data_IF_659124300412
#
_entry.id   IF_659124300412
#
_cell.length_a   1.000
_cell.length_b   1.000
_cell.length_c   1.000
_cell.angle_alpha   90.00
_cell.angle_beta   90.00
_cell.angle_gamma   90.00
#
_symmetry.space_group_name_H-M   'P 1'
#
loop_
_entity.id
_entity.type
_entity.pdbx_description
1 polymer ?
#
# COMPACT_ATOMS: atom_id res chain seq x y z
N UNK A 1 -4.23 37.49 -5.18
CA UNK A 1 -4.63 35.90 -5.15
C UNK A 1 -6.23 35.75 -4.34
N UNK A 2 -7.38 35.85 -5.19
CA UNK A 2 -8.75 35.36 -4.40
C UNK A 2 -8.77 34.08 -3.84
N UNK A 3 -9.16 33.57 -2.45
CA UNK A 3 -9.55 32.19 -2.48
C UNK A 3 -10.95 32.41 -3.15
N UNK A 4 -10.93 30.88 -3.06
CA UNK A 4 -12.46 30.27 -3.84
C UNK A 4 -12.37 29.78 -2.63
N UNK A 5 -14.33 30.32 -2.77
CA UNK A 5 -14.97 30.29 -1.10
C UNK A 5 -15.52 28.37 -1.43
N UNK A 6 -15.14 27.90 -2.81
CA UNK A 6 -15.36 26.53 -2.64
C UNK A 6 -14.28 25.45 -1.99
N UNK A 7 -13.36 26.34 -1.89
CA UNK A 7 -12.20 25.53 -0.99
C UNK A 7 -12.34 25.84 1.17
N UNK A 8 -13.11 26.75 0.98
CA UNK A 8 -13.23 26.88 2.33
C UNK A 8 -14.29 25.48 3.22
N UNK A 9 -14.73 24.83 2.52
CA UNK A 9 -15.06 23.09 3.04
C UNK A 9 -14.14 22.36 2.84
N UNK A 10 -14.05 22.01 3.91
CA UNK A 10 -13.01 20.54 3.46
C UNK A 10 -13.55 19.84 3.36
N UNK A 11 -14.61 19.15 3.14
CA UNK A 11 -15.31 17.91 2.67
C UNK A 11 -15.38 17.76 1.65
N UNK A 12 -14.88 18.77 0.91
CA UNK A 12 -15.28 19.09 -0.75
C UNK A 12 -13.87 18.72 -1.87
N UNK A 13 -12.96 18.89 -1.38
CA UNK A 13 -11.67 18.44 -2.21
C UNK A 13 -11.10 17.13 -1.60
N UNK A 14 -10.47 16.24 -2.73
CA UNK A 14 -10.20 15.24 -1.66
C UNK A 14 -8.23 15.10 -2.64
N UNK A 15 -7.63 15.02 -1.68
CA UNK A 15 -6.20 14.85 -2.43
C UNK A 15 -6.23 13.37 -2.63
N UNK A 16 -5.05 12.77 -3.72
CA UNK A 16 -5.15 11.13 -4.35
C UNK A 16 -3.04 11.50 -3.93
N UNK A 17 -3.14 10.40 -3.20
CA UNK A 17 -1.27 10.23 -3.26
C UNK A 17 -1.20 9.14 -3.61
N UNK A 18 0.20 8.80 -4.51
CA UNK A 18 0.71 6.93 -4.16
C UNK A 18 1.50 6.58 -3.56
N UNK A 19 1.35 5.63 -2.64
CA UNK A 19 2.98 5.34 -1.63
C UNK A 19 2.95 3.68 -2.65
N UNK A 20 4.20 2.88 -2.44
CA UNK A 20 4.56 1.87 -2.92
C UNK A 20 4.65 0.88 -1.30
N UNK A 21 3.83 -0.10 -1.30
CA UNK A 21 3.55 -1.25 -0.47
C UNK A 21 4.61 -2.05 -0.62
N UNK A 22 5.57 -2.08 0.40
CA UNK A 22 6.26 -3.42 0.17
C UNK A 22 5.90 -4.83 0.25
N UNK A 23 5.57 -5.71 -0.36
CA UNK A 23 5.11 -7.50 -0.24
C UNK A 23 6.01 -7.96 1.10
N UNK A 24 7.03 -7.65 1.42
CA UNK A 24 8.64 -8.01 1.99
C UNK A 24 8.46 -7.87 3.24
N UNK A 25 7.48 -9.34 3.82
CA UNK A 25 8.05 -9.55 5.18
C UNK A 25 8.99 -8.64 6.16
N UNK A 26 8.88 -8.19 7.20
CA UNK A 26 9.50 -7.61 7.92
C UNK A 26 9.90 -9.00 8.50
N UNK A 27 11.04 -9.33 8.58
CA UNK A 27 11.89 -10.66 9.57
C UNK A 27 11.72 -10.20 11.10
N UNK A 28 11.04 -10.92 11.51
CA UNK A 28 11.19 -10.93 13.39
C UNK A 28 12.44 -10.92 13.47
N UNK A 29 12.91 -9.89 14.74
CA UNK A 29 13.81 -10.29 15.82
C UNK A 29 13.96 -11.75 16.42
N UNK A 30 14.89 -12.47 15.73
CA UNK A 30 15.65 -13.53 16.46
C UNK A 30 16.58 -13.61 17.36
N UNK A 31 16.25 -14.13 18.55
CA UNK A 31 17.53 -14.40 19.56
C UNK A 31 17.70 -15.52 19.43
N UNK A 32 19.24 -15.63 19.26
CA UNK A 32 20.58 -16.62 18.78
C UNK A 32 21.41 -16.76 20.38
N UNK A 33 21.89 -17.91 20.16
CA UNK A 33 22.83 -17.97 21.02
C UNK A 33 24.37 -17.29 20.61
N UNK A 34 25.24 -16.43 21.70
CA UNK A 34 26.05 -15.97 21.14
C UNK A 34 27.57 -16.92 20.58
N UNK A 35 27.55 -16.54 19.19
CA UNK A 35 28.53 -17.08 18.19
C UNK A 35 27.63 -17.87 17.12
N UNK A 36 26.38 -17.92 17.00
CA UNK A 36 25.57 -18.85 16.20
C UNK A 36 25.41 -17.74 14.90
N UNK A 37 26.44 -18.61 13.35
CA UNK A 37 26.20 -16.99 12.63
C UNK A 37 25.13 -17.36 11.66
N UNK A 38 24.13 -19.28 11.35
CA UNK A 38 23.79 -19.38 10.08
C UNK A 38 22.13 -19.09 11.34
N UNK A 39 21.90 -17.87 11.11
CA UNK A 39 20.04 -17.61 11.13
C UNK A 39 19.85 -17.82 10.29
N UNK A 40 18.96 -19.19 10.58
CA UNK A 40 17.90 -19.09 8.86
C UNK A 40 16.69 -17.72 9.23
N UNK A 41 17.27 -16.72 8.42
CA UNK A 41 16.26 -15.57 7.58
C UNK A 41 15.25 -16.24 6.86
N UNK A 42 14.00 -16.72 7.49
CA UNK A 42 12.97 -17.12 6.24
C UNK A 42 12.31 -16.00 6.16
N UNK A 43 12.96 -14.99 5.25
CA UNK A 43 12.33 -13.66 4.16
C UNK A 43 12.27 -14.81 3.02
N UNK A 44 11.21 -14.30 2.29
CA UNK A 44 10.71 -15.18 0.58
C UNK A 44 11.42 -14.75 0.05
N UNK A 45 12.54 -15.37 -0.77
CA UNK A 45 12.62 -14.74 -2.09
C UNK A 45 11.89 -13.81 -2.77
N UNK A 46 10.72 -13.25 -2.53
CA UNK A 46 10.06 -12.27 -3.44
C UNK A 46 11.08 -11.22 -3.39
N UNK A 47 11.85 -11.21 -4.36
CA UNK A 47 12.33 -9.49 -4.60
C UNK A 47 11.00 -8.85 -4.66
N UNK A 48 10.55 -8.05 -4.11
CA UNK A 48 10.15 -6.24 -4.07
C UNK A 48 9.06 -6.47 -5.63
N UNK A 49 7.90 -7.22 -5.05
CA UNK A 49 7.10 -6.76 -5.78
C UNK A 49 6.32 -5.78 -5.01
N UNK A 50 6.46 -4.32 -5.25
CA UNK A 50 6.26 -3.07 -5.35
C UNK A 50 4.67 -3.21 -5.57
N UNK A 51 3.80 -2.59 -4.01
CA UNK A 51 2.46 -2.57 -4.70
C UNK A 51 2.13 -1.33 -4.99
N UNK A 52 1.65 -0.80 -6.07
CA UNK A 52 1.22 0.93 -5.95
C UNK A 52 0.02 1.07 -4.91
N UNK A 53 -0.20 1.91 -3.99
CA UNK A 53 -1.34 2.31 -3.04
C UNK A 53 -1.80 3.24 -3.27
N UNK A 54 -3.00 3.85 -3.73
CA UNK A 54 -3.71 5.06 -3.65
C UNK A 54 -4.35 5.53 -2.63
N UNK A 55 -3.86 6.34 -1.77
CA UNK A 55 -4.57 6.95 -1.03
C UNK A 55 -5.60 8.00 -1.03
N UNK A 56 -6.59 8.27 -1.11
CA UNK A 56 -7.71 9.07 -1.80
C UNK A 56 -8.31 9.75 0.29
N UNK A 57 -7.58 11.43 0.33
CA UNK A 57 -8.36 11.52 1.66
C UNK A 57 -8.79 13.24 1.42
N UNK A 58 -9.64 13.61 2.31
CA UNK A 58 -9.96 14.95 2.10
C UNK A 58 -9.78 15.88 3.51
N UNK A 59 -9.74 17.41 3.89
CA UNK A 59 -8.95 17.80 4.67
C UNK A 59 -9.50 17.84 5.76
N UNK A 60 -10.97 17.31 6.00
CA UNK A 60 -11.59 16.83 7.26
C UNK A 60 -11.57 15.73 7.69
N UNK A 61 -10.15 14.28 7.00
CA UNK A 61 -9.78 13.55 7.55
C UNK A 61 -10.56 12.35 6.72
N UNK A 62 -11.88 12.39 5.97
CA UNK A 62 -12.78 11.24 5.29
C UNK A 62 -11.55 11.01 4.57
N UNK A 63 -11.90 9.02 4.32
CA UNK A 63 -10.77 8.72 3.67
C UNK A 63 -12.24 7.99 3.03
N UNK A 64 -11.99 8.06 1.36
CA UNK A 64 -12.34 6.75 0.06
C UNK A 64 -11.15 5.71 0.20
N UNK A 65 -12.25 4.47 -0.03
CA UNK A 65 -11.54 2.99 -0.07
C UNK A 65 -10.37 3.12 -1.30
N UNK A 66 -9.12 3.07 -0.69
CA UNK A 66 -7.78 2.76 -1.55
C UNK A 66 -7.98 1.88 -2.67
N UNK A 67 -7.32 2.34 -3.74
CA UNK A 67 -6.65 1.92 -4.95
C UNK A 67 -5.53 0.68 -4.75
N UNK A 68 -5.54 -0.27 -5.03
CA UNK A 68 -4.65 -0.87 -5.06
C UNK A 68 -3.68 -1.98 -6.20
N UNK A 69 -2.83 -1.15 -6.83
CA UNK A 69 -2.41 -1.75 -8.34
C UNK A 69 -1.10 -2.67 -8.01
N UNK A 70 -1.64 -4.24 -8.50
CA UNK A 70 -0.36 -5.05 -8.24
C UNK A 70 0.18 -5.03 -9.66
N UNK A 71 1.08 -5.28 -9.70
CA UNK A 71 1.96 -5.39 -10.54
C UNK A 71 2.37 -7.01 -11.60
N UNK A 72 0.86 -7.53 -11.62
CA UNK A 72 0.53 -8.94 -12.36
C UNK A 72 -0.03 -8.78 -13.67
N UNK A 73 -0.63 -9.84 -14.39
CA UNK A 73 -0.81 -9.97 -15.89
C UNK A 73 -2.58 -10.42 -15.50
N UNK A 74 -2.89 -11.07 -14.18
CA UNK A 74 -4.19 -11.01 -13.56
C UNK A 74 -4.27 -11.16 -12.10
N UNK A 75 -5.33 -10.08 -11.84
CA UNK A 75 -6.16 -10.04 -10.68
C UNK A 75 -6.76 -11.59 -10.23
N UNK A 76 -6.26 -11.34 -8.45
CA UNK A 76 -7.16 -12.26 -7.77
C UNK A 76 -7.53 -11.92 -6.63
N UNK A 77 -8.81 -11.95 -6.39
CA UNK A 77 -9.67 -11.66 -5.28
C UNK A 77 -8.33 -11.60 -4.14
N UNK A 78 -7.96 -13.11 -3.61
CA UNK A 78 -7.16 -13.44 -2.51
C UNK A 78 -6.15 -12.06 -2.50
N UNK A 79 -5.80 -11.51 -3.47
CA UNK A 79 -4.26 -10.27 -3.38
C UNK A 79 -5.01 -9.11 -2.54
N UNK A 80 -6.52 -8.82 -1.87
CA UNK A 80 -7.49 -7.98 -1.18
C UNK A 80 -7.11 -8.44 0.36
N UNK A 81 -6.56 -9.65 0.77
CA UNK A 81 -7.13 -10.40 1.66
C UNK A 81 -6.04 -9.37 2.52
N UNK A 82 -6.90 -8.65 3.85
CA UNK A 82 -6.60 -8.03 4.79
C UNK A 82 -6.54 -6.60 4.20
N UNK A 83 -6.60 -6.49 2.99
CA UNK A 83 -7.03 -4.67 2.29
C UNK A 83 -8.46 -4.02 2.81
N UNK A 84 -8.47 -3.02 3.22
CA UNK A 84 -9.58 -2.02 3.54
C UNK A 84 -11.03 -2.09 2.84
N UNK A 85 -11.86 -2.56 3.96
CA UNK A 85 -13.26 -3.00 2.87
C UNK A 85 -13.36 -1.53 1.78
N UNK A 86 -13.72 -2.25 1.02
CA UNK A 86 -14.03 -1.36 -0.70
C UNK A 86 -12.84 -1.09 -1.28
N UNK A 87 -11.89 -1.76 -0.83
CA UNK A 87 -10.49 -1.54 -1.80
C UNK A 87 -10.62 -2.03 -3.19
N UNK A 88 -10.37 -0.90 -4.42
CA UNK A 88 -10.04 -1.45 -5.68
C UNK A 88 -9.13 -2.05 -5.96
N UNK A 89 -9.03 -3.23 -6.20
CA UNK A 89 -7.81 -3.62 -6.83
C UNK A 89 -7.54 -3.86 -8.42
N UNK A 90 -6.58 -3.39 -8.78
CA UNK A 90 -6.42 -3.86 -10.06
C UNK A 90 -4.98 -4.30 -10.32
N UNK A 91 -4.72 -5.01 -11.77
CA UNK A 91 -3.66 -5.66 -12.05
C UNK A 91 -3.04 -5.18 -13.37
N UNK A 92 -2.30 -4.94 -13.27
CA UNK A 92 -1.02 -4.28 -14.62
C UNK A 92 0.71 -5.22 -14.93
N UNK A 93 0.31 -5.33 -16.20
CA UNK A 93 2.12 -6.33 -16.51
C UNK A 93 2.73 -5.18 -15.97
N UNK A 94 2.89 -4.02 -16.18
CA UNK A 94 3.88 -2.93 -16.01
C UNK A 94 3.64 -2.21 -14.36
N UNK A 95 4.52 -2.59 -13.39
CA UNK A 95 4.39 -2.25 -12.21
C UNK A 95 4.96 -0.60 -12.14
N UNK A 96 4.16 0.70 -11.80
CA UNK A 96 4.78 2.19 -11.96
C UNK A 96 5.80 1.62 -11.35
#
# INVERSE_FOLDING_TARGET
MLREPAFADDTRVYNLDETCTMTVQKSAKVLAVKGQKQIGKVTSAEKGTLISTCCIINAAGNSLPPIMIFPRVHFKQHMLVGAPTGTLGLATPSGG
#
